data_IF_786944786111
#
_entry.id   IF_786944786111
#
_cell.length_a   1.000
_cell.length_b   1.000
_cell.length_c   1.000
_cell.angle_alpha   90.00
_cell.angle_beta   90.00
_cell.angle_gamma   90.00
#
_symmetry.space_group_name_H-M   'P 1'
#
loop_
_entity.id
_entity.type
_entity.pdbx_description
1 polymer ?
#
# COMPACT_ATOMS: atom_id res chain seq x y z
N UNK A 1 -24.31 25.15 38.85
CA UNK A 1 -24.13 25.11 37.26
C UNK A 1 -22.93 24.27 36.58
N UNK A 2 -23.17 22.85 36.29
CA UNK A 2 -21.51 22.66 35.49
C UNK A 2 -21.17 23.04 34.22
N UNK A 3 -20.13 23.70 33.64
CA UNK A 3 -19.98 24.05 32.64
C UNK A 3 -19.64 23.62 31.69
N UNK A 4 -20.56 23.42 30.79
CA UNK A 4 -20.53 22.27 29.58
C UNK A 4 -19.37 22.87 28.64
N UNK A 5 -18.21 21.76 29.08
CA UNK A 5 -16.85 22.22 28.02
C UNK A 5 -17.16 22.52 26.49
N UNK A 6 -17.26 23.23 25.99
CA UNK A 6 -17.48 23.84 24.52
C UNK A 6 -16.48 22.75 24.07
N UNK A 7 -16.66 21.62 23.18
CA UNK A 7 -16.06 21.45 22.16
C UNK A 7 -15.44 22.19 21.23
N UNK A 8 -14.43 22.31 21.03
CA UNK A 8 -13.56 23.10 19.66
C UNK A 8 -14.25 23.02 18.29
N UNK A 9 -14.47 24.24 17.87
CA UNK A 9 -15.24 24.44 16.70
C UNK A 9 -14.21 23.83 15.45
N UNK A 10 -14.54 22.48 15.38
CA UNK A 10 -13.63 22.04 14.30
C UNK A 10 -13.96 22.73 13.10
N UNK A 11 -14.70 22.75 12.89
CA UNK A 11 -14.69 23.21 11.26
C UNK A 11 -14.59 25.15 10.95
N UNK A 12 -13.34 24.94 9.67
CA UNK A 12 -12.88 26.08 9.78
C UNK A 12 -11.62 26.44 10.16
N UNK A 13 -11.13 25.79 10.98
CA UNK A 13 -9.46 25.73 12.14
C UNK A 13 -8.93 25.06 10.95
N UNK A 14 -7.45 25.71 10.76
CA UNK A 14 -6.52 25.28 10.09
C UNK A 14 -5.54 24.75 10.88
N UNK A 15 -5.97 23.07 11.39
CA UNK A 15 -5.16 22.29 11.78
C UNK A 15 -4.41 21.16 11.38
N UNK A 16 -3.38 21.31 11.85
CA UNK A 16 -2.39 20.43 11.47
C UNK A 16 -2.87 19.52 10.78
N UNK A 17 -2.30 18.49 10.08
CA UNK A 17 -2.64 17.38 8.95
C UNK A 17 -1.76 15.94 9.95
N UNK A 18 -3.16 15.06 10.79
CA UNK A 18 -2.62 14.28 11.85
C UNK A 18 -1.55 12.99 11.03
N UNK A 19 -1.81 12.43 9.66
CA UNK A 19 -0.53 11.73 9.01
C UNK A 19 0.46 12.13 8.67
N UNK A 20 1.16 13.92 9.08
CA UNK A 20 2.25 14.34 8.11
C UNK A 20 3.57 14.18 8.76
N UNK A 21 3.38 13.75 10.13
CA UNK A 21 4.26 13.38 10.77
C UNK A 21 4.78 12.73 10.46
N UNK A 22 4.18 11.40 10.32
CA UNK A 22 4.88 10.12 10.14
C UNK A 22 5.24 9.97 8.12
N UNK A 23 4.51 10.59 7.65
CA UNK A 23 4.99 10.69 6.01
C UNK A 23 5.86 11.22 5.78
N UNK A 24 6.60 12.30 6.76
CA UNK A 24 8.03 13.17 6.33
C UNK A 24 8.80 12.63 7.06
N UNK A 25 8.59 12.25 8.27
CA UNK A 25 9.59 10.91 8.93
C UNK A 25 9.99 9.63 8.82
N UNK A 26 9.23 9.26 7.88
CA UNK A 26 9.35 7.82 7.02
C UNK A 26 8.73 6.49 8.03
N UNK A 27 8.45 7.03 9.10
CA UNK A 27 7.69 5.88 10.16
C UNK A 27 6.56 5.84 9.66
N UNK A 28 6.03 6.35 9.03
CA UNK A 28 4.51 5.74 8.15
C UNK A 28 4.58 4.29 7.27
N UNK A 29 3.43 3.09 7.88
CA UNK A 29 3.75 2.36 7.14
C UNK A 29 3.28 1.78 6.16
N UNK A 30 3.06 1.46 4.59
CA UNK A 30 2.77 1.43 3.87
C UNK A 30 2.79 -0.05 3.26
N UNK A 31 1.81 -0.55 2.19
CA UNK A 31 1.60 -2.06 1.88
C UNK A 31 3.04 -2.99 1.90
N UNK A 32 4.01 -1.83 1.34
CA UNK A 32 5.54 -2.73 1.15
C UNK A 32 6.23 -2.75 2.27
N UNK A 33 5.94 -2.30 3.59
CA UNK A 33 6.86 -1.83 4.39
C UNK A 33 6.44 -3.01 5.37
N UNK A 34 5.16 -4.21 4.86
CA UNK A 34 4.83 -4.87 5.84
C UNK A 34 5.93 -6.21 6.07
N UNK A 35 6.74 -6.41 6.83
CA UNK A 35 7.16 -8.12 6.90
C UNK A 35 6.22 -8.81 7.42
N UNK A 36 6.18 -10.10 6.42
CA UNK A 36 5.48 -11.42 7.24
C UNK A 36 6.82 -12.48 7.68
N UNK A 37 8.36 -11.71 7.69
CA UNK A 37 9.06 -12.75 8.02
C UNK A 37 9.16 -13.35 7.05
N UNK A 38 10.25 -14.67 7.27
CA UNK A 38 10.99 -15.32 6.51
C UNK A 38 10.17 -16.62 5.17
N UNK A 39 8.75 -16.52 5.88
CA UNK A 39 8.09 -16.98 4.80
C UNK A 39 7.36 -15.82 3.79
N UNK A 40 7.31 -14.73 3.65
CA UNK A 40 6.71 -13.94 2.54
C UNK A 40 7.52 -14.05 1.14
N UNK A 41 6.59 -14.71 0.28
CA UNK A 41 6.79 -14.64 -0.96
C UNK A 41 6.60 -13.70 -1.64
N UNK A 42 7.35 -13.22 -2.65
CA UNK A 42 7.28 -12.24 -3.80
C UNK A 42 6.31 -12.69 -5.24
N UNK A 43 5.62 -11.87 -5.54
CA UNK A 43 5.07 -12.21 -6.75
C UNK A 43 5.38 -11.01 -8.38
N UNK A 44 5.88 -11.53 -9.50
CA UNK A 44 5.38 -10.51 -10.15
C UNK A 44 4.51 -11.19 -11.66
N UNK A 45 3.65 -10.62 -12.59
CA UNK A 45 3.20 -10.65 -13.15
C UNK A 45 3.83 -10.58 -15.00
N UNK A 46 4.20 -11.29 -15.29
CA UNK A 46 4.28 -11.04 -17.38
C UNK A 46 2.76 -11.03 -17.96
N UNK A 47 3.21 -9.55 -18.44
CA UNK A 47 2.18 -8.82 -18.88
C UNK A 47 1.85 -9.42 -20.62
N UNK A 48 0.94 -9.12 -21.03
CA UNK A 48 0.67 -9.34 -22.58
C UNK A 48 1.50 -8.34 -23.36
N UNK A 49 2.52 -7.76 -23.92
CA UNK A 49 2.77 -7.04 -24.67
C UNK A 49 1.80 -6.55 -26.20
N UNK A 50 0.95 -7.25 -26.12
CA UNK A 50 -0.16 -6.87 -27.40
C UNK A 50 -1.54 -6.05 -26.67
N UNK A 51 -2.06 -5.04 -26.86
CA UNK A 51 -3.52 -5.01 -26.55
C UNK A 51 -4.31 -5.86 -27.17
N UNK A 52 -4.55 -6.56 -28.09
CA UNK A 52 -5.39 -7.05 -28.22
C UNK A 52 -4.65 -8.59 -28.98
N UNK A 53 -5.07 -9.45 -28.24
CA UNK A 53 -4.35 -11.17 -29.30
C UNK A 53 -5.27 -11.91 -28.21
N UNK A 54 -5.21 -13.26 -29.11
CA UNK A 54 -5.86 -14.99 -28.87
C UNK A 54 -4.07 -15.36 -27.98
N UNK A 55 -4.23 -15.29 -26.65
CA UNK A 55 -3.42 -16.52 -26.26
C UNK A 55 -3.43 -17.74 -26.49
N UNK A 56 -2.15 -18.34 -27.61
CA UNK A 56 -2.44 -19.82 -27.89
C UNK A 56 -1.67 -20.42 -26.93
N UNK A 57 -0.33 -20.17 -26.25
CA UNK A 57 0.32 -21.17 -25.34
C UNK A 57 0.97 -20.06 -24.48
N UNK A 58 1.07 -20.56 -22.97
CA UNK A 58 1.93 -20.22 -22.13
C UNK A 58 3.04 -21.13 -22.04
N UNK A 59 3.88 -20.83 -21.83
CA UNK A 59 5.50 -21.63 -21.12
C UNK A 59 5.99 -21.72 -20.36
N UNK A 60 5.65 -21.65 -19.40
CA UNK A 60 6.52 -21.77 -17.51
C UNK A 60 7.58 -22.64 -17.33
N UNK A 61 8.49 -23.95 -18.06
CA UNK A 61 9.22 -24.43 -17.53
C UNK A 61 10.29 -23.80 -17.37
N UNK A 62 10.82 -22.61 -17.91
CA UNK A 62 11.91 -22.28 -17.65
C UNK A 62 11.68 -21.56 -15.79
N UNK A 63 10.28 -21.12 -15.96
CA UNK A 63 10.26 -20.00 -14.90
C UNK A 63 9.91 -21.03 -13.53
N UNK A 64 9.73 -22.11 -14.04
CA UNK A 64 9.51 -23.31 -12.54
C UNK A 64 10.46 -23.84 -12.32
N UNK A 65 11.26 -24.53 -13.37
CA UNK A 65 12.71 -24.71 -13.33
C UNK A 65 13.90 -24.10 -11.92
N UNK A 66 13.16 -23.08 -11.74
CA UNK A 66 14.03 -21.56 -11.19
C UNK A 66 13.69 -22.48 -9.11
N UNK A 67 15.08 -22.63 -8.38
CA UNK A 67 15.09 -23.26 -6.94
C UNK A 67 14.08 -21.99 -6.07
#
# INVERSE_FOLDING_TARGET
>A
MKNKEKSPSIIGANLPRNDVYEKVTGTAVYTDDIQFGNKLLYARVKRSPYPHALVKKVDVSKARALP
#
